data_IF_749299225700
#
_entry.id   IF_749299225700
#
_cell.length_a   1.000
_cell.length_b   1.000
_cell.length_c   1.000
_cell.angle_alpha   90.00
_cell.angle_beta   90.00
_cell.angle_gamma   90.00
#
_symmetry.space_group_name_H-M   'P 1'
#
loop_
_entity.id
_entity.type
_entity.pdbx_description
1 polymer ?
#
# COMPACT_ATOMS: atom_id res chain seq x y z
N UNK A 1 1.71 20.13 5.84
CA UNK A 1 2.96 20.79 4.58
C UNK A 1 3.09 19.33 3.78
N UNK A 2 3.08 19.84 2.53
CA UNK A 2 3.41 18.78 1.51
C UNK A 2 5.03 18.32 1.35
N UNK A 3 5.05 16.99 1.69
CA UNK A 3 6.64 16.25 2.09
C UNK A 3 7.03 16.67 0.94
N UNK A 4 8.94 16.23 0.94
CA UNK A 4 9.60 16.01 -0.61
C UNK A 4 9.45 14.64 -1.13
N UNK A 5 9.05 14.50 -2.12
CA UNK A 5 8.94 12.80 -2.48
C UNK A 5 9.94 12.00 -1.90
N UNK A 6 9.93 10.86 -1.79
CA UNK A 6 11.03 9.81 -1.18
C UNK A 6 11.77 9.36 -2.07
N UNK A 7 11.28 9.54 -3.42
CA UNK A 7 11.91 8.80 -4.86
C UNK A 7 11.41 10.35 -5.78
N UNK A 8 12.65 10.00 -6.98
CA UNK A 8 11.97 10.56 -8.30
C UNK A 8 11.89 12.14 -7.67
N UNK A 9 10.89 12.83 -8.82
CA UNK A 9 10.21 13.77 -8.31
C UNK A 9 8.75 14.50 -8.22
N UNK A 10 8.09 13.25 -7.47
CA UNK A 10 6.59 13.34 -7.61
C UNK A 10 6.56 12.38 -6.73
N UNK A 11 5.26 12.56 -5.39
CA UNK A 11 4.79 11.42 -4.11
C UNK A 11 3.27 12.23 -4.79
N UNK A 12 2.10 10.73 -4.94
CA UNK A 12 0.79 10.88 -4.60
C UNK A 12 0.35 11.46 -3.47
N UNK A 13 -0.45 12.52 -3.24
CA UNK A 13 -1.65 13.44 -1.59
C UNK A 13 -2.91 12.77 -2.52
N UNK A 14 -3.17 11.96 -0.76
CA UNK A 14 -4.68 12.43 -1.14
C UNK A 14 -5.30 13.05 -0.99
N UNK A 15 -6.83 14.11 -1.19
CA UNK A 15 -7.54 15.01 -0.93
C UNK A 15 -7.77 14.75 1.01
N UNK A 16 -7.46 15.89 1.65
CA UNK A 16 -7.89 15.77 3.16
C UNK A 16 -9.69 15.47 2.84
N UNK A 17 -9.90 14.61 3.48
CA UNK A 17 -11.65 14.17 3.61
C UNK A 17 -11.90 13.63 5.18
N UNK A 18 -13.27 13.38 4.94
CA UNK A 18 -13.62 12.86 5.96
C UNK A 18 -14.49 11.46 6.13
N UNK A 19 -14.61 10.59 6.59
CA UNK A 19 -15.06 9.11 6.45
C UNK A 19 -13.77 8.16 5.37
N UNK A 20 -14.65 7.51 4.96
CA UNK A 20 -13.49 6.61 3.79
C UNK A 20 -13.85 7.19 2.89
N UNK A 21 -12.28 6.95 2.52
CA UNK A 21 -11.46 7.49 1.14
C UNK A 21 -10.41 7.19 0.40
N UNK A 22 -10.56 6.79 -0.66
CA UNK A 22 -9.56 6.25 -1.24
C UNK A 22 -9.02 6.25 -2.80
N UNK A 23 -7.75 6.06 -3.03
CA UNK A 23 -7.13 6.49 -4.29
C UNK A 23 -7.05 4.78 -4.75
N UNK A 24 -6.80 4.40 -6.25
CA UNK A 24 -6.36 2.97 -6.42
C UNK A 24 -6.08 2.93 -8.55
N UNK A 25 -5.03 1.67 -8.62
CA UNK A 25 -5.50 1.87 -9.28
C UNK A 25 -5.62 0.14 -9.96
N UNK A 26 -5.81 0.04 -11.25
CA UNK A 26 -6.58 -1.27 -11.38
C UNK A 26 -5.89 -1.95 -13.42
N UNK A 27 -6.02 -3.12 -13.26
CA UNK A 27 -5.64 -3.50 -14.38
C UNK A 27 -3.83 -3.07 -15.05
N UNK A 28 -2.98 -3.09 -14.11
CA UNK A 28 -1.72 -2.38 -14.60
C UNK A 28 -0.82 -3.23 -15.50
N UNK A 29 -0.40 -2.80 -16.93
CA UNK A 29 -0.12 -3.77 -18.20
C UNK A 29 1.23 -4.54 -17.70
N UNK A 30 1.95 -4.00 -16.88
CA UNK A 30 3.44 -5.15 -15.73
C UNK A 30 2.65 -5.62 -14.66
N UNK A 31 1.59 -6.59 -14.56
CA UNK A 31 1.47 -7.12 -13.25
C UNK A 31 2.24 -7.79 -12.30
N UNK A 32 2.25 -8.11 -11.45
CA UNK A 32 3.64 -8.43 -10.53
C UNK A 32 3.38 -9.56 -10.01
N UNK A 33 4.02 -10.84 -10.26
CA UNK A 33 3.42 -12.11 -9.68
C UNK A 33 4.40 -12.28 -8.46
N UNK A 34 3.73 -12.40 -7.58
CA UNK A 34 4.13 -12.74 -5.99
C UNK A 34 4.39 -14.14 -5.22
N UNK A 35 5.76 -14.11 -5.15
CA UNK A 35 6.16 -15.27 -4.74
C UNK A 35 6.26 -15.67 -3.16
N UNK A 36 5.97 -16.78 -3.36
CA UNK A 36 6.35 -17.44 -1.49
C UNK A 36 7.27 -16.65 -1.15
N UNK A 37 7.10 -16.33 0.11
CA UNK A 37 7.98 -15.36 1.14
C UNK A 37 8.30 -14.14 0.53
N UNK A 38 7.70 -13.25 -0.31
CA UNK A 38 7.79 -12.14 -0.69
C UNK A 38 6.89 -11.48 0.38
N UNK A 39 7.54 -9.94 0.51
CA UNK A 39 6.72 -8.92 1.33
C UNK A 39 5.97 -7.67 0.26
N UNK A 40 5.07 -7.77 0.90
CA UNK A 40 4.16 -6.30 0.26
C UNK A 40 4.40 -4.76 0.91
N UNK A 41 5.25 -4.33 -0.09
CA UNK A 41 5.41 -2.22 0.89
C UNK A 41 5.04 -1.30 0.34
N UNK A 42 4.62 -0.24 0.99
CA UNK A 42 4.13 1.00 -0.11
C UNK A 42 4.82 2.00 1.58
N UNK A 43 5.14 2.90 0.56
CA UNK A 43 5.65 4.18 1.76
C UNK A 43 4.41 5.21 1.91
N UNK A 44 4.57 5.73 3.05
CA UNK A 44 3.22 6.64 3.58
C UNK A 44 4.11 7.57 4.34
N UNK A 45 3.51 8.65 4.07
CA UNK A 45 3.74 10.13 5.19
C UNK A 45 2.55 10.51 5.39
N UNK A 46 2.52 10.42 6.85
CA UNK A 46 1.18 11.00 7.30
C UNK A 46 1.92 12.01 8.31
N UNK A 47 0.90 13.36 7.72
CA UNK A 47 0.85 14.70 7.76
C UNK A 47 0.05 15.04 9.67
N UNK A 48 0.98 15.63 10.33
CA UNK A 48 0.70 15.87 11.93
C UNK A 48 -0.76 16.38 11.91
N UNK A 49 -1.23 17.49 11.44
CA UNK A 49 -1.90 18.23 10.96
C UNK A 49 -3.56 17.53 10.97
N UNK A 50 -3.56 16.67 10.00
CA UNK A 50 -4.22 15.90 9.34
C UNK A 50 -4.32 14.59 9.35
N UNK A 51 -3.96 13.83 10.93
CA UNK A 51 -4.07 12.64 10.68
C UNK A 51 -5.04 11.78 10.43
N UNK A 52 -5.02 10.61 9.25
CA UNK A 52 -6.45 9.55 9.75
C UNK A 52 -6.14 8.80 10.81
N UNK A 53 -7.47 8.17 10.85
CA UNK A 53 -7.65 7.34 12.43
C UNK A 53 -7.54 5.92 11.35
N UNK A 54 -7.54 5.68 10.12
CA UNK A 54 -6.92 3.91 9.95
C UNK A 54 -6.42 4.17 8.57
N UNK A 55 -5.40 3.21 8.07
CA UNK A 55 -4.35 3.31 6.96
C UNK A 55 -4.95 1.88 6.29
N UNK A 56 -5.31 1.40 5.33
CA UNK A 56 -5.70 0.34 4.72
C UNK A 56 -4.72 0.33 2.99
N UNK A 57 -4.14 -0.81 3.18
CA UNK A 57 -3.57 -1.05 1.72
C UNK A 57 -4.50 -1.97 1.53
N UNK A 58 -4.58 -2.66 -0.25
CA UNK A 58 -5.43 -3.34 -0.73
C UNK A 58 -4.63 -4.55 -1.97
N UNK A 59 -4.80 -4.82 -2.71
CA UNK A 59 -4.18 -5.60 -3.31
C UNK A 59 -5.29 -6.17 -3.88
N UNK A 60 -5.19 -6.12 -5.78
CA UNK A 60 -6.29 -6.81 -6.55
C UNK A 60 -5.46 -8.13 -7.45
N UNK A 61 -6.16 -9.26 -7.34
CA UNK A 61 -5.24 -10.18 -7.55
C UNK A 61 -6.81 -11.08 -8.47
N UNK A 62 -7.53 -11.00 -9.23
CA UNK A 62 -9.09 -11.18 -9.31
C UNK A 62 -10.15 -10.20 -8.45
N UNK A 63 -9.88 -10.09 -7.57
CA UNK A 63 -10.39 -9.67 -6.44
C UNK A 63 -9.80 -8.69 -5.67
N UNK A 64 -10.35 -7.62 -5.15
CA UNK A 64 -9.81 -7.08 -3.78
C UNK A 64 -9.59 -7.27 -2.59
N UNK A 65 -9.98 -8.85 -2.38
CA UNK A 65 -10.24 -9.86 -0.98
C UNK A 65 -8.92 -9.65 -0.27
N UNK A 66 -7.60 -8.81 -0.65
CA UNK A 66 -6.44 -9.20 -0.01
C UNK A 66 -5.89 -7.47 0.94
N UNK A 67 -6.35 -7.73 2.30
CA UNK A 67 -6.22 -6.22 2.33
C UNK A 67 -5.25 -6.53 3.98
N UNK A 68 -4.68 -5.17 3.97
CA UNK A 68 -3.98 -4.98 5.70
C UNK A 68 -4.14 -3.98 6.17
N UNK A 69 -4.65 -3.28 7.13
CA UNK A 69 -4.31 -1.92 7.97
C UNK A 69 -4.16 -1.43 9.10
N UNK A 70 -3.33 -0.60 9.46
CA UNK A 70 -3.41 0.31 10.79
C UNK A 70 -3.70 1.23 11.09
N UNK A 71 -4.02 1.26 12.48
CA UNK A 71 -4.88 1.89 13.35
C UNK A 71 -6.33 1.57 13.40
N UNK A 72 -7.10 2.12 13.68
CA UNK A 72 -8.59 1.89 14.11
C UNK A 72 -9.04 0.87 13.11
N UNK A 73 -10.62 0.05 13.63
CA UNK A 73 -11.20 -0.72 12.88
C UNK A 73 -11.90 -0.31 12.13
N UNK A 74 -12.43 1.14 11.35
CA UNK A 74 -13.38 1.70 10.89
C UNK A 74 -13.85 1.66 9.57
N UNK A 75 -12.84 1.06 8.82
CA UNK A 75 -13.43 0.41 7.35
C UNK A 75 -14.29 -0.85 7.17
N UNK A 76 -15.03 -1.22 6.59
CA UNK A 76 -15.41 -2.42 7.20
C UNK A 76 -15.43 -3.51 6.30
N UNK A 77 -14.52 -3.00 4.80
CA UNK A 77 -14.51 -4.13 4.05
C UNK A 77 -13.78 -5.75 4.50
N UNK A 78 -13.89 -6.33 4.33
CA UNK A 78 -13.31 -7.87 4.19
C UNK A 78 -13.66 -8.00 5.78
N UNK A 79 -13.53 -9.22 6.33
CA UNK A 79 -13.87 -10.38 7.53
C UNK A 79 -12.44 -9.89 8.58
N UNK A 80 -12.21 -9.49 9.73
CA UNK A 80 -10.72 -8.90 10.72
C UNK A 80 -10.27 -10.29 10.87
N UNK A 81 -8.99 -10.24 11.16
CA UNK A 81 -8.23 -11.41 11.05
C UNK A 81 -8.08 -12.83 10.10
N UNK A 82 -8.49 -12.30 8.83
CA UNK A 82 -8.71 -12.62 7.78
C UNK A 82 -7.64 -12.42 6.50
N UNK A 83 -7.37 -12.91 5.37
CA UNK A 83 -7.02 -12.25 4.43
C UNK A 83 -7.69 -11.18 3.77
N UNK A 84 -8.37 -11.24 3.70
CA UNK A 84 -9.60 -10.24 3.27
C UNK A 84 -9.23 -8.90 4.17
N UNK A 85 -8.84 -8.39 5.21
CA UNK A 85 -8.41 -7.76 6.45
C UNK A 85 -7.89 -8.30 7.40
N UNK A 86 -6.51 -7.71 7.17
CA UNK A 86 -5.80 -8.25 8.47
C UNK A 86 -5.02 -7.19 8.99
N UNK A 87 -5.34 -7.35 10.44
CA UNK A 87 -4.00 -5.84 11.09
C UNK A 87 -2.89 -6.16 11.41
N UNK A 88 -2.45 -5.33 10.86
CA UNK A 88 -0.77 -5.12 10.88
C UNK A 88 -0.42 -3.99 12.20
N UNK A 89 -1.08 -3.62 13.09
CA UNK A 89 -0.53 -2.77 14.30
C UNK A 89 -1.19 -0.96 14.10
N UNK A 90 -0.40 -0.22 15.23
CA UNK A 90 -0.96 1.19 15.30
C UNK A 90 -0.25 2.03 14.10
N UNK A 91 -0.75 3.23 13.68
CA UNK A 91 -1.06 4.25 12.86
C UNK A 91 0.91 4.06 12.90
N UNK A 92 1.12 4.42 11.49
CA UNK A 92 3.00 4.43 11.69
C UNK A 92 2.86 6.24 12.32
N UNK A 93 3.83 6.87 12.66
CA UNK A 93 4.58 7.83 13.44
C UNK A 93 4.27 9.09 11.91
N UNK A 94 3.84 9.61 12.43
CA UNK A 94 3.31 11.16 11.45
C UNK A 94 4.72 12.22 11.43
N UNK A 95 5.00 12.90 10.49
CA UNK A 95 5.48 13.98 10.51
C UNK A 95 6.86 13.30 9.13
N UNK A 96 7.17 11.78 8.85
CA UNK A 96 7.88 10.96 8.43
C UNK A 96 7.43 9.93 7.27
N UNK A 97 8.43 9.44 6.62
CA UNK A 97 7.98 8.56 5.63
C UNK A 97 8.59 7.62 6.50
N UNK A 98 7.42 6.80 6.24
CA UNK A 98 7.15 5.22 6.51
C UNK A 98 6.86 4.15 5.90
N UNK A 99 7.75 3.04 5.84
CA UNK A 99 7.29 2.19 4.94
C UNK A 99 6.57 0.92 5.97
N UNK A 100 5.66 0.61 5.18
CA UNK A 100 4.74 -0.30 5.53
C UNK A 100 4.60 -1.37 4.59
N UNK A 101 4.83 -2.47 5.38
CA UNK A 101 5.29 -3.86 5.05
C UNK A 101 4.67 -5.20 5.60
N UNK A 102 4.10 -5.69 4.52
CA UNK A 102 3.09 -7.30 4.50
C UNK A 102 3.77 -8.57 4.08
N UNK A 103 3.67 -9.33 5.31
CA UNK A 103 4.04 -10.60 4.57
C UNK A 103 3.46 -10.59 3.37
N UNK A 104 3.21 -11.15 2.19
CA UNK A 104 2.53 -12.05 1.10
C UNK A 104 1.36 -13.11 1.77
N UNK A 105 1.93 -13.85 2.47
CA UNK A 105 1.24 -14.76 2.86
C UNK A 105 -0.37 -14.51 4.00
N UNK A 106 0.54 -13.18 4.68
CA UNK A 106 -0.68 -12.59 5.63
C UNK A 106 -2.24 -12.19 4.48
N UNK A 107 -1.90 -11.61 3.98
CA UNK A 107 -2.80 -11.50 3.25
C UNK A 107 -3.39 -12.67 1.61
N UNK A 108 -3.08 -13.70 1.68
CA UNK A 108 -2.56 -14.29 1.17
C UNK A 108 -2.40 -14.27 -0.61
N UNK A 109 -1.55 -13.50 -0.99
CA UNK A 109 -1.06 -13.26 -2.53
C UNK A 109 0.17 -14.13 -2.79
N UNK A 110 1.16 -15.17 -2.05
CA UNK A 110 1.70 -15.88 -2.31
C UNK A 110 1.26 -17.11 -3.45
N UNK A 111 1.65 -17.15 -5.35
CA UNK A 111 1.84 -17.36 -5.58
C UNK A 111 0.80 -16.90 -6.56
N UNK A 112 0.01 -15.47 -6.41
CA UNK A 112 -0.86 -14.35 -7.34
C UNK A 112 -0.29 -13.51 -8.08
N UNK A 113 -1.35 -13.33 -8.95
CA UNK A 113 -0.52 -12.24 -9.84
C UNK A 113 -1.20 -10.67 -9.66
N UNK A 114 -0.79 -9.94 -9.17
CA UNK A 114 -1.21 -8.70 -8.65
C UNK A 114 -1.41 -7.26 -9.45
N UNK A 115 -2.70 -7.07 -10.03
CA UNK A 115 -2.52 -5.70 -11.59
C UNK A 115 -3.36 -4.50 -10.98
N UNK A 116 -3.33 -4.65 -9.22
CA UNK A 116 -4.07 -3.20 -8.92
C UNK A 116 -3.50 -2.85 -7.49
N UNK A 117 -3.72 -1.81 -7.00
CA UNK A 117 -3.55 -1.38 -5.98
C UNK A 117 -4.51 -0.82 -5.04
N UNK A 118 -4.91 -0.36 -3.88
CA UNK A 118 -5.44 0.81 -3.29
C UNK A 118 -4.88 1.14 -2.09
N UNK A 119 -5.14 2.25 -1.99
CA UNK A 119 -4.51 3.15 -0.71
C UNK A 119 -5.47 3.95 0.04
N UNK A 120 -5.87 3.27 1.06
CA UNK A 120 -7.26 3.79 1.41
C UNK A 120 -7.24 4.04 3.00
N UNK A 121 -8.14 4.96 3.17
CA UNK A 121 -7.73 6.18 4.22
C UNK A 121 -9.19 6.36 5.15
N UNK A 122 -9.07 6.31 6.44
CA UNK A 122 -10.34 6.84 7.41
C UNK A 122 -10.06 8.01 7.87
N UNK A 123 -10.67 9.25 7.35
CA UNK A 123 -10.68 10.43 7.97
C UNK A 123 -9.15 10.98 7.26
N UNK A 124 -8.80 12.43 7.65
CA UNK A 124 -7.34 13.04 7.50
C UNK A 124 -6.35 12.52 5.58
N UNK A 125 -5.60 13.06 5.64
CA UNK A 125 -4.63 12.63 4.43
C UNK A 125 -3.17 11.82 4.58
N UNK A 126 -3.03 11.60 3.63
CA UNK A 126 -1.62 10.94 3.60
C UNK A 126 -0.74 10.72 2.39
N UNK A 127 0.51 10.96 2.09
CA UNK A 127 1.39 11.30 0.87
C UNK A 127 1.53 9.44 0.68
N UNK A 128 1.93 9.24 -0.64
CA UNK A 128 2.41 7.97 -1.16
C UNK A 128 3.44 8.02 -1.99
N UNK A 129 4.03 6.80 -1.68
CA UNK A 129 5.60 7.18 -2.70
C UNK A 129 5.71 5.27 -2.77
N UNK A 130 6.27 5.10 -3.72
CA UNK A 130 7.06 4.07 -3.86
C UNK A 130 6.48 2.58 -3.06
N UNK A 131 5.68 1.58 -3.78
CA UNK A 131 4.74 0.49 -3.73
C UNK A 131 5.34 -1.00 -4.48
N UNK A 132 5.40 -1.75 -3.99
CA UNK A 132 5.82 -3.09 -4.69
C UNK A 132 5.97 -4.24 -3.99
N UNK A 133 6.88 -5.31 -4.42
CA UNK A 133 7.29 -6.32 -3.42
C UNK A 133 8.88 -6.45 -3.18
N UNK A 134 9.24 -7.22 -2.38
CA UNK A 134 10.85 -7.60 -1.62
C UNK A 134 10.64 -9.10 -1.75
N UNK A 135 11.61 -9.66 -2.98
CA UNK A 135 11.57 -11.20 -2.11
C UNK A 135 12.37 -11.31 -0.92
N UNK A 136 12.02 -12.36 -0.32
CA UNK A 136 12.94 -13.17 0.72
C UNK A 136 14.07 -13.71 -0.40
N UNK A 137 15.05 -13.08 0.32
CA UNK A 137 16.39 -13.37 -0.07
C UNK A 137 17.10 -14.85 0.44
N UNK A 138 17.43 -15.90 -0.07
CA UNK A 138 17.77 -16.77 0.07
C UNK A 138 18.81 -16.53 1.58
N UNK A 139 18.64 -17.07 2.78
CA UNK A 139 20.04 -17.44 3.53
C UNK A 139 21.06 -17.88 2.93
N UNK A 140 22.03 -17.25 3.17
CA UNK A 140 23.24 -17.43 2.95
C UNK A 140 24.43 -16.30 0.94
N UNK A 141 23.36 -15.37 1.06
CA UNK A 141 23.94 -14.35 -0.18
C UNK A 141 24.40 -13.40 0.48
N UNK A 142 25.71 -12.98 1.13
CA UNK A 142 26.56 -11.70 1.80
C UNK A 142 25.60 -10.55 1.78
N UNK A 143 25.82 -10.03 2.44
CA UNK A 143 25.41 -8.64 2.83
C UNK A 143 24.66 -7.84 1.68
N UNK A 144 23.41 -7.26 2.36
CA UNK A 144 22.55 -6.85 0.87
C UNK A 144 22.67 -5.23 1.11
N UNK A 145 22.56 -4.61 0.41
CA UNK A 145 22.64 -3.07 -0.44
C UNK A 145 21.45 -3.11 0.06
N UNK A 146 20.73 -2.29 1.34
CA UNK A 146 19.25 -2.17 0.92
C UNK A 146 19.09 -1.06 0.03
N UNK A 147 19.81 -0.50 -0.67
CA UNK A 147 19.49 0.22 -2.08
C UNK A 147 18.77 -1.06 -3.49
N UNK A 148 19.34 -2.58 -3.21
CA UNK A 148 18.68 -3.26 -3.78
C UNK A 148 17.32 -3.23 -4.47
N UNK A 149 17.26 -2.89 -5.92
CA UNK A 149 15.33 -2.35 -6.43
C UNK A 149 14.40 -3.48 -5.77
N UNK A 150 13.74 -2.78 -4.92
CA UNK A 150 12.76 -3.15 -4.52
C UNK A 150 12.05 -3.46 -6.02
N UNK A 151 11.23 -4.87 -6.45
CA UNK A 151 10.23 -4.62 -8.08
C UNK A 151 9.33 -4.21 -7.60
N UNK A 152 9.12 -2.55 -8.23
CA UNK A 152 7.79 -1.89 -8.69
C UNK A 152 7.25 -2.63 -9.68
N UNK A 153 5.89 -1.98 -9.12
CA UNK A 153 5.33 -2.09 -10.63
C UNK A 153 5.55 -1.66 -12.05
N UNK A 154 6.00 -2.32 -12.40
CA UNK A 154 7.13 -1.93 -13.86
C UNK A 154 6.59 -1.74 -14.94
N UNK A 155 6.18 -0.62 -15.00
CA UNK A 155 5.19 -0.11 -15.81
C UNK A 155 4.63 1.39 -16.22
N UNK A 156 6.01 1.91 -16.89
CA UNK A 156 5.99 3.30 -16.11
C UNK A 156 5.63 3.94 -14.93
N UNK A 157 5.84 4.89 -14.34
CA UNK A 157 5.85 6.35 -13.29
C UNK A 157 3.88 5.88 -13.23
N UNK A 158 3.49 4.86 -11.87
CA UNK A 158 2.33 5.27 -11.47
C UNK A 158 1.87 6.71 -11.78
N UNK A 159 0.97 6.48 -12.50
CA UNK A 159 0.50 7.76 -13.23
C UNK A 159 -0.46 7.40 -12.63
N UNK A 160 -0.49 8.44 -11.31
CA UNK A 160 -1.75 8.45 -10.10
C UNK A 160 -3.08 9.61 -10.84
N UNK A 161 -2.54 10.29 -11.99
CA UNK A 161 -3.69 11.14 -12.94
C UNK A 161 -5.03 9.80 -13.03
N UNK A 162 -4.63 8.98 -13.27
CA UNK A 162 -5.70 8.08 -13.42
C UNK A 162 -6.70 7.39 -12.39
N UNK A 163 -6.36 7.75 -11.23
CA UNK A 163 -6.71 6.98 -9.84
C UNK A 163 -8.23 7.97 -9.96
N UNK A 164 -9.45 7.28 -10.22
CA UNK A 164 -11.04 7.06 -10.73
C UNK A 164 -10.63 7.12 -8.80
N UNK A 165 -11.32 8.62 -7.67
CA UNK A 165 -11.94 8.46 -6.76
C UNK A 165 -13.65 7.52 -6.86
N UNK A 166 -13.83 6.56 -6.35
CA UNK A 166 -14.92 5.96 -6.66
C UNK A 166 -15.62 6.31 -5.16
N UNK A 167 -16.35 7.08 -5.15
CA UNK A 167 -17.37 7.02 -4.39
C UNK A 167 -17.77 6.05 -4.06
N UNK A 168 -17.37 4.73 -3.33
CA UNK A 168 -17.49 3.86 -2.86
C UNK A 168 -19.20 2.66 -3.55
N UNK A 169 -18.21 1.71 -4.68
CA UNK A 169 -18.75 0.82 -4.53
C UNK A 169 -18.84 -0.28 -3.39
N UNK A 170 -19.51 -0.83 -2.69
CA UNK A 170 -19.65 -1.87 -1.72
C UNK A 170 -19.18 -2.91 -1.75
#
# INVERSE_FOLDING_TARGET
>A
MKPEPLSGRRAHQSVFAAGIHQHFFQGAKAAMFVSVGDRLFAHVYLDPARMPHQVMLQWHAGNWDHRAYWGENLIPWGTDNTVSRQYMGPLPPPGRWVRLEVPAATVGLEGQIVAGMAFTLFDGMATWDRSGKRALQPVGSGEQDPSAPALFFTGGTLDFTSVIDPAIGA
#
